data_IF_470773467883
#
_entry.id   IF_470773467883
#
_cell.length_a   1.000
_cell.length_b   1.000
_cell.length_c   1.000
_cell.angle_alpha   90.00
_cell.angle_beta   90.00
_cell.angle_gamma   90.00
#
_symmetry.space_group_name_H-M   'P 1'
#
loop_
_entity.id
_entity.type
_entity.pdbx_description
1 polymer ?
#
# COMPACT_ATOMS: atom_id res chain seq x y z
N UNK A 1 30.99 -11.57 52.40
CA UNK A 1 31.73 -10.54 51.51
C UNK A 1 32.11 -11.38 50.70
N UNK A 2 31.73 -11.32 49.45
CA UNK A 2 32.75 -11.80 48.14
C UNK A 2 32.00 -10.81 46.94
N UNK A 3 33.25 -10.52 46.03
CA UNK A 3 33.21 -9.53 44.95
C UNK A 3 32.59 -10.08 43.88
N UNK A 4 31.37 -9.37 43.03
CA UNK A 4 31.30 -8.78 41.65
C UNK A 4 32.24 -10.17 40.68
N UNK A 5 31.78 -11.02 40.21
CA UNK A 5 32.01 -12.07 39.40
C UNK A 5 30.43 -11.69 38.44
N UNK A 6 29.76 -10.72 38.25
CA UNK A 6 28.98 -10.58 37.19
C UNK A 6 29.06 -9.55 36.41
N UNK A 7 30.63 -9.72 35.33
CA UNK A 7 30.54 -8.28 34.45
C UNK A 7 30.56 -9.45 33.41
N UNK A 8 30.67 -10.97 32.56
CA UNK A 8 31.39 -11.41 31.50
C UNK A 8 30.70 -12.43 31.27
N UNK A 9 29.45 -12.08 30.85
CA UNK A 9 28.00 -12.62 30.25
C UNK A 9 27.16 -11.92 29.71
N UNK A 10 27.72 -10.75 28.92
CA UNK A 10 26.55 -9.52 27.95
C UNK A 10 27.33 -9.73 26.90
N UNK A 11 28.29 -9.88 26.68
CA UNK A 11 29.29 -9.62 25.53
C UNK A 11 28.90 -10.96 23.82
N UNK A 12 27.58 -11.51 24.33
CA UNK A 12 27.62 -12.56 23.36
C UNK A 12 25.93 -12.76 22.33
N UNK A 13 25.44 -11.56 22.76
CA UNK A 13 24.35 -10.83 21.90
C UNK A 13 24.58 -9.92 20.69
N UNK A 14 25.10 -10.56 20.09
CA UNK A 14 25.69 -9.24 18.68
C UNK A 14 25.89 -10.16 17.57
N UNK A 15 25.60 -11.34 17.08
CA UNK A 15 25.62 -11.85 15.89
C UNK A 15 24.43 -12.78 15.67
N UNK A 16 22.86 -12.34 15.87
CA UNK A 16 21.65 -13.24 15.22
C UNK A 16 20.59 -11.87 15.27
N UNK A 17 20.86 -11.10 14.83
CA UNK A 17 19.63 -9.72 14.50
C UNK A 17 19.90 -9.14 12.82
N UNK A 18 20.20 -9.89 12.19
CA UNK A 18 20.19 -9.92 10.37
C UNK A 18 19.41 -10.90 9.48
N UNK A 19 17.62 -11.01 10.13
CA UNK A 19 17.07 -11.84 9.92
C UNK A 19 15.53 -11.27 10.03
N UNK A 20 15.29 -10.35 10.86
CA UNK A 20 14.13 -10.01 11.23
C UNK A 20 13.89 -8.81 10.41
N UNK A 21 15.00 -8.05 9.77
CA UNK A 21 14.85 -6.51 9.41
C UNK A 21 14.30 -6.27 7.97
N UNK A 22 14.51 -7.70 7.16
CA UNK A 22 14.41 -7.75 5.77
C UNK A 22 12.76 -7.38 5.09
N UNK A 23 12.04 -8.43 6.14
CA UNK A 23 10.40 -8.04 5.75
C UNK A 23 10.04 -6.88 5.95
N UNK A 24 10.62 -6.46 7.22
CA UNK A 24 9.70 -4.78 7.51
C UNK A 24 9.91 -3.97 6.69
N UNK A 25 11.59 -3.70 6.34
CA UNK A 25 11.95 -2.76 4.87
C UNK A 25 11.52 -3.16 3.35
N UNK A 26 10.60 -4.01 2.99
CA UNK A 26 10.23 -4.55 2.08
C UNK A 26 8.86 -4.28 2.23
N UNK A 27 8.12 -4.24 3.58
CA UNK A 27 6.87 -3.90 3.54
C UNK A 27 6.65 -2.27 3.73
N UNK A 28 7.54 -1.90 3.95
CA UNK A 28 7.51 0.42 3.84
C UNK A 28 8.09 0.66 2.96
N UNK A 29 8.02 0.23 1.85
CA UNK A 29 8.66 0.46 0.78
C UNK A 29 7.20 0.05 -0.38
N UNK A 30 6.72 -0.94 0.27
CA UNK A 30 4.93 -1.22 -0.22
C UNK A 30 3.69 -0.51 -0.21
N UNK A 31 4.11 0.97 0.27
CA UNK A 31 2.58 2.11 0.37
C UNK A 31 2.05 1.70 -0.82
N UNK A 32 1.25 0.85 -1.36
CA UNK A 32 0.91 0.48 -2.33
C UNK A 32 -0.48 1.66 -2.47
N UNK A 33 -0.24 2.71 -2.79
CA UNK A 33 -1.74 3.42 -3.15
C UNK A 33 -2.59 3.37 -5.02
N UNK A 34 -3.58 3.43 -4.11
CA UNK A 34 -4.84 2.83 -5.14
C UNK A 34 -5.74 3.92 -5.67
N UNK A 35 -6.18 3.88 -7.05
CA UNK A 35 -6.95 5.09 -7.61
C UNK A 35 -7.95 4.59 -8.44
N UNK A 36 -8.72 5.17 -8.68
CA UNK A 36 -10.66 5.13 -9.38
C UNK A 36 -10.01 5.81 -10.76
N UNK A 37 -10.12 5.33 -11.53
CA UNK A 37 -10.31 5.70 -13.04
C UNK A 37 -11.29 5.72 -13.69
N UNK A 38 -12.04 6.11 -14.40
CA UNK A 38 -13.77 6.64 -15.13
C UNK A 38 -12.75 6.41 -16.52
N UNK A 39 -13.02 5.38 -16.66
CA UNK A 39 -12.92 4.72 -18.31
C UNK A 39 -14.30 5.72 -19.54
N UNK A 40 -13.82 5.74 -20.72
CA UNK A 40 -14.91 6.49 -21.69
C UNK A 40 -16.16 5.56 -22.10
N UNK A 41 -15.94 4.44 -21.68
CA UNK A 41 -17.45 4.10 -21.52
C UNK A 41 -18.44 4.22 -20.05
N UNK A 42 -18.15 4.85 -19.33
CA UNK A 42 -18.75 5.70 -18.02
C UNK A 42 -18.76 4.05 -16.67
N UNK A 43 -17.62 3.24 -17.56
CA UNK A 43 -17.06 2.45 -15.95
C UNK A 43 -16.01 2.67 -15.10
N UNK A 44 -15.72 2.61 -14.31
CA UNK A 44 -14.52 2.88 -13.38
C UNK A 44 -13.57 1.13 -12.59
N UNK A 45 -13.03 2.06 -13.00
CA UNK A 45 -11.53 0.67 -12.53
C UNK A 45 -11.03 1.15 -11.53
N UNK A 46 -10.49 0.02 -10.71
CA UNK A 46 -9.04 0.55 -9.74
C UNK A 46 -8.13 -0.33 -10.15
N UNK A 47 -7.15 1.24 -10.01
CA UNK A 47 -6.09 0.92 -10.14
C UNK A 47 -4.26 1.05 -9.64
N UNK A 48 -3.43 0.21 -9.10
CA UNK A 48 -2.87 0.45 -8.25
C UNK A 48 -1.93 1.39 -8.73
N UNK A 49 -0.57 2.30 -7.81
CA UNK A 49 0.59 3.28 -8.47
C UNK A 49 0.67 2.88 -9.74
N UNK A 50 1.57 2.01 -8.99
CA UNK A 50 2.02 0.60 -9.97
C UNK A 50 1.68 0.60 -11.67
N UNK A 51 0.02 0.22 -11.58
CA UNK A 51 -0.22 0.37 -12.75
C UNK A 51 -0.89 1.70 -13.19
N UNK A 52 -0.90 2.32 -12.84
CA UNK A 52 -1.49 3.92 -13.13
C UNK A 52 -0.70 4.59 -13.68
N UNK A 53 0.67 4.23 -14.44
CA UNK A 53 1.78 4.53 -15.30
C UNK A 53 1.39 3.28 -16.47
N UNK A 54 1.22 2.11 -16.36
CA UNK A 54 0.56 1.36 -17.53
C UNK A 54 -0.56 1.46 -18.59
N UNK A 55 -1.65 2.41 -17.82
CA UNK A 55 -2.60 2.54 -18.20
C UNK A 55 -3.00 4.35 -18.27
N UNK A 56 -2.46 5.15 -18.19
CA UNK A 56 -2.93 6.76 -18.06
C UNK A 56 -3.07 7.10 -19.23
N UNK A 57 -2.99 6.34 -20.86
CA UNK A 57 -2.70 7.31 -21.66
C UNK A 57 -4.08 7.15 -22.55
N UNK A 58 -5.74 6.77 -22.90
CA UNK A 58 -6.37 6.33 -23.41
C UNK A 58 -7.29 8.01 -23.37
N UNK A 59 -8.17 7.90 -22.55
CA UNK A 59 -9.27 9.11 -22.27
C UNK A 59 -9.70 9.59 -20.92
N UNK A 60 -8.77 8.80 -19.35
CA UNK A 60 -9.54 9.16 -18.18
C UNK A 60 -10.12 10.36 -18.06
N UNK A 61 -11.39 11.07 -18.09
CA UNK A 61 -11.48 12.63 -17.52
C UNK A 61 -12.05 12.49 -16.52
N UNK A 62 -11.63 11.87 -15.42
CA UNK A 62 -12.18 12.10 -14.47
C UNK A 62 -11.05 11.18 -13.26
N UNK A 63 -10.23 11.10 -12.21
CA UNK A 63 -9.66 10.00 -11.36
C UNK A 63 -10.00 10.35 -10.18
N UNK A 64 -10.08 9.72 -8.90
CA UNK A 64 -9.99 9.69 -8.07
C UNK A 64 -8.90 9.38 -6.80
N UNK A 65 -8.81 9.53 -6.08
CA UNK A 65 -7.29 9.24 -5.42
C UNK A 65 -6.41 9.83 -4.64
N UNK A 66 -5.10 9.81 -3.97
CA UNK A 66 -5.04 8.18 -3.55
C UNK A 66 -5.63 7.71 -2.70
N UNK A 67 -5.53 6.45 -2.11
CA UNK A 67 -5.89 5.94 -1.48
C UNK A 67 -5.20 4.68 -0.72
N UNK A 68 -5.55 5.01 0.48
CA UNK A 68 -4.23 4.11 1.11
C UNK A 68 -4.21 1.99 0.95
N UNK A 69 -5.70 2.31 0.97
CA UNK A 69 -5.79 0.60 1.16
C UNK A 69 -7.06 0.41 -0.76
N UNK A 70 -6.67 -0.80 -1.71
CA UNK A 70 -7.69 -1.43 -2.28
C UNK A 70 -9.46 -1.46 -1.04
N UNK A 71 -9.31 -1.71 -0.59
CA UNK A 71 -10.33 -1.74 -0.01
C UNK A 71 -11.17 -0.06 0.46
N UNK A 72 -10.62 0.46 0.53
CA UNK A 72 -11.08 1.95 0.50
C UNK A 72 -11.69 2.35 -0.39
N UNK A 73 -10.65 2.38 -1.76
CA UNK A 73 -10.83 2.90 -2.93
C UNK A 73 -12.43 1.89 -3.00
N UNK A 74 -12.68 0.62 -3.31
CA UNK A 74 -13.51 -0.08 -3.57
C UNK A 74 -14.83 0.50 -3.07
N UNK A 75 -14.66 0.67 -1.42
CA UNK A 75 -15.87 1.40 -0.98
C UNK A 75 -16.03 2.89 -1.66
N UNK A 76 -15.15 3.67 -2.11
CA UNK A 76 -15.40 4.50 -2.83
C UNK A 76 -15.59 4.85 -4.07
N UNK A 77 -15.73 3.84 -4.70
CA UNK A 77 -16.25 3.71 -6.22
C UNK A 77 -17.76 3.15 -6.01
N UNK A 78 -18.14 2.26 -5.01
CA UNK A 78 -19.59 2.24 -4.94
C UNK A 78 -20.43 3.71 -4.93
N UNK A 79 -19.65 4.33 -4.15
CA UNK A 79 -20.12 6.04 -3.95
C UNK A 79 -20.21 6.41 -4.93
N UNK A 80 -19.28 6.47 -5.85
CA UNK A 80 -19.48 6.96 -7.24
C UNK A 80 -20.03 6.28 -8.15
N UNK A 81 -20.83 5.43 -7.75
CA UNK A 81 -22.06 4.33 -8.69
C UNK A 81 -23.02 4.94 -8.15
N UNK A 82 -23.41 4.83 -6.57
CA UNK A 82 -24.61 6.01 -6.32
C UNK A 82 -24.96 7.31 -6.36
N UNK A 83 -23.63 7.86 -6.78
CA UNK A 83 -23.69 9.62 -7.31
C UNK A 83 -24.13 9.31 -9.15
N UNK A 84 -24.04 8.77 -9.66
CA UNK A 84 -23.93 8.36 -10.95
C UNK A 84 -23.02 8.56 -11.87
N UNK A 85 -21.42 8.26 -11.08
CA UNK A 85 -20.52 9.11 -11.78
C UNK A 85 -19.66 7.78 -12.45
N UNK A 86 -20.24 6.41 -11.62
CA UNK A 86 -19.23 5.36 -12.55
C UNK A 86 -20.77 4.18 -12.60
N UNK A 87 -20.70 3.12 -14.06
CA UNK A 87 -22.00 2.55 -14.28
C UNK A 87 -21.03 1.04 -13.03
N UNK A 88 -22.24 0.35 -12.75
CA UNK A 88 -22.00 -0.94 -12.47
C UNK A 88 -21.48 -1.63 -13.64
N UNK A 89 -21.32 -2.83 -13.16
CA UNK A 89 -21.00 -4.39 -14.33
C UNK A 89 -22.07 -4.92 -13.82
#
# INVERSE_FOLDING_TARGET
MRPYKYALVCEQLRIEDTRQNSAQLFSMMNSQTWFIVKLADGHCQIVSDEQVNIEPDAEAKERWGPFPSQAEAIARRVGLIRAGKCQPM
#
